data_IF_532304006087
#
_entry.id   IF_532304006087
#
_cell.length_a   1.000
_cell.length_b   1.000
_cell.length_c   1.000
_cell.angle_alpha   90.00
_cell.angle_beta   90.00
_cell.angle_gamma   90.00
#
_symmetry.space_group_name_H-M   'P 1'
#
loop_
_entity.id
_entity.type
_entity.pdbx_description
1 polymer ?
#
# COMPACT_ATOMS: atom_id res chain seq x y z
N UNK A 1 9.49 -13.94 -1.98
CA UNK A 1 9.67 -14.81 -0.68
C UNK A 1 8.83 -15.13 -0.48
N UNK A 2 7.42 -14.39 0.01
CA UNK A 2 6.22 -15.04 1.16
C UNK A 2 5.47 -16.56 0.47
N UNK A 3 5.05 -16.13 -0.85
CA UNK A 3 4.89 -17.52 -1.36
C UNK A 3 5.51 -18.79 -1.46
N UNK A 4 7.31 -18.27 -1.80
CA UNK A 4 7.98 -19.99 -1.70
C UNK A 4 8.20 -20.31 -0.08
N UNK A 5 8.56 -19.76 0.74
CA UNK A 5 8.14 -19.82 2.05
C UNK A 5 6.90 -19.99 3.06
N UNK A 6 5.72 -20.68 1.83
CA UNK A 6 4.90 -20.91 2.50
C UNK A 6 3.88 -19.88 3.48
N UNK A 7 4.25 -18.95 3.56
CA UNK A 7 3.86 -17.94 4.65
C UNK A 7 2.44 -17.57 4.45
N UNK A 8 1.03 -17.92 5.81
CA UNK A 8 0.04 -17.20 5.42
C UNK A 8 -0.06 -15.77 5.39
N UNK A 9 -0.95 -15.15 5.09
CA UNK A 9 -1.61 -13.77 5.21
C UNK A 9 -2.76 -13.57 4.29
N UNK A 10 -4.05 -12.92 4.85
CA UNK A 10 -4.86 -12.75 4.41
C UNK A 10 -5.24 -12.58 2.90
N UNK A 11 -6.09 -13.18 1.96
CA UNK A 11 -6.09 -13.28 1.04
C UNK A 11 -7.13 -12.51 0.09
N UNK A 12 -7.40 -11.19 0.85
CA UNK A 12 -8.27 -10.31 0.21
C UNK A 12 -7.33 -8.59 0.00
N UNK A 13 -6.01 -9.34 -0.43
CA UNK A 13 -4.89 -8.25 -1.02
C UNK A 13 -4.49 -9.03 -2.71
N UNK A 14 -5.42 -7.85 -3.82
CA UNK A 14 -5.32 -7.80 -4.54
C UNK A 14 -3.81 -7.02 -5.18
N UNK A 15 -2.74 -8.42 -5.38
CA UNK A 15 -1.12 -7.15 -6.09
C UNK A 15 -1.31 -7.21 -6.97
N UNK A 16 -1.20 -5.43 -7.44
CA UNK A 16 -1.21 -4.91 -9.07
C UNK A 16 0.48 -5.00 -9.35
N UNK A 17 1.05 -5.23 -10.15
CA UNK A 17 3.04 -5.41 -10.09
C UNK A 17 3.03 -3.77 -11.21
N UNK A 18 3.86 -3.40 -10.53
CA UNK A 18 4.69 -2.10 -11.52
C UNK A 18 6.05 -2.42 -11.55
N UNK A 19 6.88 -1.83 -12.23
CA UNK A 19 8.63 -1.57 -11.72
C UNK A 19 8.66 -1.23 -10.95
N UNK A 20 8.47 0.16 -10.45
CA UNK A 20 8.65 0.79 -9.36
C UNK A 20 7.58 1.33 -8.35
N UNK A 21 7.79 1.62 -7.29
CA UNK A 21 7.10 2.36 -6.51
C UNK A 21 6.46 3.93 -7.32
N UNK A 22 7.47 4.37 -7.59
CA UNK A 22 7.60 5.72 -8.18
C UNK A 22 6.57 5.65 -9.44
N UNK A 23 6.42 4.50 -10.22
CA UNK A 23 5.25 4.65 -10.83
C UNK A 23 3.75 4.74 -10.17
N UNK A 24 3.30 4.77 -9.03
CA UNK A 24 2.07 5.11 -8.85
C UNK A 24 1.93 6.50 -8.74
N UNK A 25 0.94 6.69 -9.24
CA UNK A 25 0.63 7.62 -9.31
C UNK A 25 -0.95 7.74 -8.44
N UNK A 26 -0.97 8.92 -8.23
CA UNK A 26 -2.05 9.56 -7.04
C UNK A 26 -3.04 9.18 -7.23
N UNK A 27 -3.84 9.38 -8.94
CA UNK A 27 -5.10 9.16 -9.56
C UNK A 27 -5.26 7.61 -9.61
N UNK A 28 -4.13 6.48 -9.48
CA UNK A 28 -4.30 5.33 -8.56
C UNK A 28 -5.08 5.02 -7.77
N UNK A 29 -4.50 5.55 -6.60
CA UNK A 29 -4.82 5.29 -5.15
C UNK A 29 -6.68 5.97 -5.23
N UNK A 30 -6.73 6.80 -6.05
CA UNK A 30 -7.97 7.57 -5.93
C UNK A 30 -9.02 6.41 -6.60
N UNK A 31 -9.00 6.06 -7.66
CA UNK A 31 -9.50 4.73 -8.60
C UNK A 31 -9.54 3.67 -7.53
N UNK A 32 -8.75 3.52 -6.81
CA UNK A 32 -9.18 2.33 -6.26
C UNK A 32 -10.44 2.57 -5.08
N UNK A 33 -9.84 4.11 -4.96
CA UNK A 33 -11.00 4.42 -3.69
C UNK A 33 -12.57 4.21 -4.38
N UNK A 34 -12.49 4.95 -5.83
CA UNK A 34 -14.01 5.12 -6.28
C UNK A 34 -14.59 3.51 -6.50
N UNK A 35 -13.69 2.91 -6.58
CA UNK A 35 -13.88 1.42 -7.02
C UNK A 35 -14.13 0.47 -5.97
N UNK A 36 -14.39 0.96 -4.83
CA UNK A 36 -14.52 0.40 -3.23
C UNK A 36 -13.42 -0.56 -2.67
N UNK A 37 -12.21 0.08 -2.79
CA UNK A 37 -11.65 -0.27 -2.07
C UNK A 37 -11.76 0.05 -0.34
N UNK A 38 -11.37 -1.01 0.35
CA UNK A 38 -11.39 -0.49 1.91
C UNK A 38 -10.32 -0.12 2.32
N UNK A 39 -8.84 -0.38 1.65
CA UNK A 39 -7.88 0.04 1.55
C UNK A 39 -6.77 0.05 0.59
N UNK A 40 -5.93 0.86 0.21
CA UNK A 40 -4.71 0.87 -0.49
C UNK A 40 -3.22 0.90 0.66
N UNK A 41 -2.35 -0.86 -0.09
CA UNK A 41 -1.18 -0.89 0.04
C UNK A 41 -0.46 -0.15 -0.87
N UNK A 42 0.74 0.17 -0.61
CA UNK A 42 2.03 0.50 -1.79
C UNK A 42 3.61 0.06 -1.57
N UNK A 43 3.91 -1.40 -1.90
CA UNK A 43 5.20 -1.69 -1.40
C UNK A 43 5.92 -1.27 -2.69
N UNK A 44 7.40 -0.99 -1.74
CA UNK A 44 8.74 -0.96 -2.60
C UNK A 44 10.09 -1.20 -2.03
N UNK A 45 10.96 -1.26 -2.77
CA UNK A 45 12.29 -0.82 -2.25
C UNK A 45 11.94 0.29 -0.79
N UNK A 46 13.42 -0.42 -0.12
CA UNK A 46 14.00 0.51 0.79
C UNK A 46 14.59 1.66 0.38
N UNK A 47 14.32 2.91 1.51
CA UNK A 47 15.18 4.13 0.70
C UNK A 47 16.51 4.23 0.30
N UNK A 48 17.48 4.36 -0.89
CA UNK A 48 18.84 4.00 -1.03
C UNK A 48 18.95 2.28 -2.02
N UNK A 49 18.15 1.91 -1.69
CA UNK A 49 17.91 0.60 -2.33
C UNK A 49 16.95 0.59 -3.92
N UNK A 50 16.33 1.56 -4.47
CA UNK A 50 15.83 2.05 -5.62
C UNK A 50 16.47 1.51 -6.85
N UNK A 51 15.99 0.52 -7.31
CA UNK A 51 16.34 0.02 -8.32
C UNK A 51 16.20 1.11 -9.47
N UNK A 52 15.77 1.62 -9.53
CA UNK A 52 15.31 3.45 -10.48
C UNK A 52 15.73 4.46 -9.47
N UNK A 53 17.18 4.52 -8.91
CA UNK A 53 17.84 5.55 -8.58
C UNK A 53 16.93 6.12 -6.74
N UNK A 54 15.61 6.83 -7.34
CA UNK A 54 15.47 7.51 -6.54
C UNK A 54 13.73 7.72 -6.53
N UNK A 55 13.43 6.77 -7.47
CA UNK A 55 11.42 6.17 -7.33
C UNK A 55 10.85 6.16 -6.06
N UNK A 56 11.11 5.66 -4.78
CA UNK A 56 10.27 5.69 -3.99
C UNK A 56 10.52 6.93 -3.16
N UNK A 57 11.68 7.78 -2.69
CA UNK A 57 11.72 9.11 -2.52
C UNK A 57 10.76 10.23 -3.07
N UNK A 58 10.32 9.97 -4.35
CA UNK A 58 9.36 10.54 -5.22
C UNK A 58 7.83 9.94 -4.38
N UNK A 59 7.87 8.45 -4.42
CA UNK A 59 6.45 8.07 -3.64
C UNK A 59 6.48 8.59 -2.10
N UNK A 60 7.05 8.22 -1.66
CA UNK A 60 7.22 8.88 -0.25
C UNK A 60 6.47 10.14 0.11
N UNK A 61 6.79 11.08 -0.79
CA UNK A 61 6.45 12.64 -0.75
C UNK A 61 4.49 12.44 -0.98
N UNK A 62 4.76 12.01 -2.02
CA UNK A 62 3.55 11.74 -2.66
C UNK A 62 2.33 11.24 -1.69
N UNK A 63 2.59 9.85 -1.01
CA UNK A 63 1.50 9.33 -0.11
C UNK A 63 1.63 10.13 0.83
N UNK A 64 2.10 11.35 1.37
CA UNK A 64 2.37 11.77 2.69
C UNK A 64 1.44 13.21 2.03
N UNK A 65 1.31 13.65 0.89
CA UNK A 65 0.25 14.23 0.58
C UNK A 65 -0.55 14.08 0.51
N UNK A 66 -0.97 12.47 -0.33
CA UNK A 66 -2.10 11.97 -0.31
C UNK A 66 -3.12 11.96 0.70
N UNK A 67 -2.16 11.53 1.89
CA UNK A 67 -2.73 10.94 3.52
C UNK A 67 -3.49 11.97 3.88
N UNK A 68 -3.14 13.40 3.23
CA UNK A 68 -3.66 14.61 3.87
C UNK A 68 -5.20 15.08 2.75
N UNK A 69 -4.56 14.84 1.58
CA UNK A 69 -5.96 14.93 0.86
C UNK A 69 -7.24 13.94 1.02
N UNK A 70 -6.48 12.91 1.41
CA UNK A 70 -7.80 11.49 1.87
C UNK A 70 -8.44 12.03 2.92
N UNK A 71 -7.89 12.44 4.14
CA UNK A 71 -8.64 13.28 5.26
C UNK A 71 -9.49 13.90 4.93
N UNK A 72 -8.72 14.74 3.72
CA UNK A 72 -10.06 16.41 3.74
C UNK A 72 -11.40 15.61 2.84
N UNK A 73 -11.02 14.37 2.15
CA UNK A 73 -12.27 13.99 1.11
C UNK A 73 -12.95 13.02 2.68
N UNK A 74 -12.68 12.72 3.61
CA UNK A 74 -13.15 11.87 4.38
C UNK A 74 -12.81 10.61 4.87
N UNK A 75 -11.75 10.25 3.92
CA UNK A 75 -11.28 8.77 3.83
C UNK A 75 -10.30 8.81 4.98
N UNK A 76 -10.43 7.86 6.00
CA UNK A 76 -9.62 7.77 7.31
C UNK A 76 -8.06 7.53 6.70
N UNK A 77 -6.87 8.05 6.70
CA UNK A 77 -5.53 8.43 6.43
C UNK A 77 -4.57 7.13 6.56
N UNK A 78 -4.95 6.04 7.70
CA UNK A 78 -4.66 4.63 7.38
C UNK A 78 -5.04 3.87 6.66
N UNK A 79 -6.10 4.24 5.97
CA UNK A 79 -6.60 2.90 4.69
C UNK A 79 -5.69 3.61 3.34
N UNK A 80 -4.83 3.98 3.56
CA UNK A 80 -3.16 4.01 2.37
C UNK A 80 -2.35 4.35 3.06
N UNK A 81 -1.29 2.70 3.31
CA UNK A 81 -0.02 2.70 3.72
C UNK A 81 0.56 2.39 2.41
N UNK A 82 2.07 2.76 2.89
CA UNK A 82 3.06 2.69 2.00
C UNK A 82 4.29 2.24 3.53
N UNK A 83 4.79 0.78 2.32
CA UNK A 83 5.77 -0.16 3.28
C UNK A 83 7.21 -0.04 2.44
N UNK A 84 8.32 -0.32 3.27
CA UNK A 84 8.69 -0.85 2.23
C UNK A 84 9.75 -2.41 2.79
N UNK A 85 9.74 -3.03 1.68
CA UNK A 85 9.94 -4.51 1.45
C UNK A 85 11.01 -4.83 0.72
N UNK A 86 11.90 -5.58 1.23
CA UNK A 86 12.87 -6.13 -0.06
C UNK A 86 12.77 -7.29 -0.53
N UNK A 87 13.41 -7.98 -1.63
CA UNK A 87 12.33 -8.89 -2.54
C UNK A 87 13.06 -10.31 -1.09
N UNK A 88 14.01 -9.90 -0.63
CA UNK A 88 14.12 -11.01 0.49
C UNK A 88 13.58 -10.95 1.74
N UNK A 89 12.69 -10.11 2.07
CA UNK A 89 12.01 -9.89 3.62
C UNK A 89 10.48 -10.42 3.31
N UNK A 90 10.55 -11.51 3.23
CA UNK A 90 8.92 -12.30 2.83
C UNK A 90 7.89 -12.14 4.27
N UNK A 91 9.14 -12.51 5.10
CA UNK A 91 8.51 -12.73 6.72
C UNK A 91 7.64 -11.44 6.98
N UNK A 92 8.65 -10.31 6.66
CA UNK A 92 8.11 -8.76 6.84
C UNK A 92 6.53 -8.13 5.98
N UNK A 93 6.80 -9.05 4.84
CA UNK A 93 5.61 -9.06 4.08
C UNK A 93 4.54 -9.37 4.34
N UNK A 94 4.86 -10.82 4.79
CA UNK A 94 3.55 -11.46 5.42
C UNK A 94 2.64 -10.70 6.94
N UNK A 95 3.84 -10.65 7.76
CA UNK A 95 3.27 -9.30 8.67
C UNK A 95 2.37 -8.14 8.23
N UNK A 96 3.25 -7.41 7.90
CA UNK A 96 2.80 -5.71 7.38
C UNK A 96 1.62 -5.90 6.63
N UNK A 97 1.39 -7.06 5.51
CA UNK A 97 -0.03 -7.67 5.17
C UNK A 97 -1.16 -7.73 6.23
N UNK A 98 -0.96 -8.70 7.19
CA UNK A 98 -1.25 -9.13 7.97
C UNK A 98 -1.98 -7.60 9.09
N UNK A 99 -1.28 -7.06 9.51
CA UNK A 99 -1.15 -5.68 10.72
C UNK A 99 -2.59 -4.88 9.32
N UNK A 100 -2.03 -4.81 8.34
CA UNK A 100 -2.45 -3.88 7.66
C UNK A 100 -3.96 -4.16 7.40
N UNK A 101 -4.32 -5.86 7.15
CA UNK A 101 -5.72 -6.05 7.05
C UNK A 101 -6.47 -5.97 8.00
N UNK A 102 -5.88 -6.40 9.25
CA UNK A 102 -6.53 -6.04 10.90
C UNK A 102 -6.69 -4.41 10.79
N UNK A 103 -6.13 -3.47 10.60
CA UNK A 103 -6.45 -2.27 10.39
C UNK A 103 -7.62 -1.81 9.60
N UNK A 104 -7.54 -2.31 8.62
CA UNK A 104 -8.94 -2.17 7.67
C UNK A 104 -10.24 -2.39 7.94
N UNK A 105 -9.73 -3.87 8.53
CA UNK A 105 -11.32 -4.68 9.65
C UNK A 105 -11.58 -3.43 10.89
N UNK A 106 -10.79 -2.87 11.59
CA UNK A 106 -11.07 -2.47 12.33
C UNK A 106 -11.83 -0.89 12.20
N UNK A 107 -11.43 -0.25 10.74
CA UNK A 107 -12.29 0.84 10.37
C UNK A 107 -13.48 0.50 10.43
N UNK A 108 -13.53 -0.75 9.26
CA UNK A 108 -14.81 -1.34 8.47
C UNK A 108 -14.85 -0.90 7.03
N UNK A 109 -15.91 -0.90 6.50
CA UNK A 109 -16.09 -0.39 5.00
C UNK A 109 -15.69 0.80 4.88
N UNK A 110 -15.27 1.35 3.34
CA UNK A 110 -14.41 2.29 2.73
C UNK A 110 -16.15 3.57 2.91
N UNK A 111 -15.96 4.64 3.70
CA UNK A 111 -16.88 5.36 2.76
C UNK A 111 -17.51 6.03 1.39
N UNK A 112 -16.55 5.01 1.04
CA UNK A 112 -16.86 5.23 -0.50
C UNK A 112 -17.58 3.85 -1.07
N UNK A 113 -17.16 2.97 -0.64
CA UNK A 113 -17.82 2.07 -1.30
C UNK A 113 -19.37 1.74 -0.95
N UNK A 114 -19.87 1.53 -2.41
CA UNK A 114 -21.00 1.42 -2.99
C UNK A 114 -21.69 0.52 -2.60
#
# INVERSE_FOLDING_TARGET
MAGTSRLKYPANVVPIKVMCSGRVDPEFIIDAFEKGADGVFIGGCHPGDCHYVNGNYRTRRRVKMMKKLLEEMGINPKRLRLEWVSATEGQKFARVIEEFVNEIKELGPSPWRK
#
